data_IF_321896032923
#
_entry.id   IF_321896032923
#
_cell.length_a   1.000
_cell.length_b   1.000
_cell.length_c   1.000
_cell.angle_alpha   90.00
_cell.angle_beta   90.00
_cell.angle_gamma   90.00
#
_symmetry.space_group_name_H-M   'P 1'
#
loop_
_entity.id
_entity.type
_entity.pdbx_description
1 polymer ?
#
# COMPACT_ATOMS: atom_id res chain seq x y z
N UNK A 1 -9.57 12.07 -36.55
CA UNK A 1 -9.45 11.42 -35.44
C UNK A 1 -8.43 11.58 -34.72
N UNK A 2 -7.44 12.12 -35.41
CA UNK A 2 -5.72 12.73 -34.77
C UNK A 2 -6.41 13.24 -33.31
N UNK A 3 -7.05 14.54 -32.59
CA UNK A 3 -7.36 15.05 -31.80
C UNK A 3 -7.80 14.21 -31.05
N UNK A 4 -9.06 13.51 -30.65
CA UNK A 4 -9.69 12.84 -30.08
C UNK A 4 -8.64 11.35 -29.50
N UNK A 5 -7.94 11.32 -30.18
CA UNK A 5 -7.00 10.07 -29.85
C UNK A 5 -6.07 10.80 -28.81
N UNK A 6 -5.34 11.90 -29.07
CA UNK A 6 -4.65 12.66 -28.14
C UNK A 6 -4.94 13.19 -26.89
N UNK A 7 -6.09 13.61 -26.87
CA UNK A 7 -7.23 13.73 -25.84
C UNK A 7 -6.82 12.42 -24.74
N UNK A 8 -7.81 11.61 -25.51
CA UNK A 8 -7.87 10.18 -24.86
C UNK A 8 -6.68 9.53 -24.01
N UNK A 9 -5.31 9.81 -25.01
CA UNK A 9 -4.05 9.23 -24.80
C UNK A 9 -3.67 9.74 -23.66
N UNK A 10 -3.45 11.81 -23.08
CA UNK A 10 -3.25 11.92 -21.83
C UNK A 10 -4.25 12.07 -21.07
N UNK A 11 -5.53 12.04 -21.03
CA UNK A 11 -6.09 11.67 -19.93
C UNK A 11 -6.03 10.33 -19.30
N UNK A 12 -5.99 9.20 -20.29
CA UNK A 12 -5.57 7.87 -19.92
C UNK A 12 -4.26 7.84 -18.71
N UNK A 13 -3.34 8.62 -19.15
CA UNK A 13 -2.09 8.99 -18.57
C UNK A 13 -1.81 9.64 -17.34
N UNK A 14 -2.37 10.74 -17.13
CA UNK A 14 -3.09 11.21 -15.95
C UNK A 14 -3.76 10.26 -14.96
N UNK A 15 -4.91 9.54 -15.30
CA UNK A 15 -5.63 8.67 -14.86
C UNK A 15 -4.18 8.02 -13.88
N UNK A 16 -3.37 7.06 -14.93
CA UNK A 16 -2.52 6.06 -14.45
C UNK A 16 -1.48 7.18 -14.05
N UNK A 17 -1.06 8.46 -13.69
CA UNK A 17 -0.34 8.61 -12.91
C UNK A 17 -0.88 9.39 -11.60
N UNK A 18 -2.33 9.41 -11.62
CA UNK A 18 -2.92 9.36 -9.99
C UNK A 18 -2.60 8.46 -9.56
N UNK A 19 -3.20 7.56 -9.78
CA UNK A 19 -3.06 6.00 -8.90
C UNK A 19 -2.09 6.00 -8.48
N UNK A 20 -1.24 5.83 -8.72
CA UNK A 20 0.56 5.91 -7.34
C UNK A 20 0.61 7.37 -6.12
N UNK A 21 -0.01 8.32 -6.88
CA UNK A 21 -0.06 9.29 -5.94
C UNK A 21 -1.41 9.38 -5.02
N UNK A 22 -2.68 8.77 -5.23
CA UNK A 22 -3.59 8.78 -4.22
C UNK A 22 -3.22 7.58 -3.15
N UNK A 23 -2.19 6.62 -3.84
CA UNK A 23 -1.54 5.47 -3.04
C UNK A 23 -1.06 5.96 -1.79
N UNK A 24 0.15 6.69 -2.44
CA UNK A 24 0.97 7.42 -1.71
C UNK A 24 0.86 7.71 -0.31
N UNK A 25 -0.52 9.31 -1.06
CA UNK A 25 -0.97 9.84 0.11
C UNK A 25 -2.18 8.37 0.77
N UNK A 26 -2.49 7.97 0.12
CA UNK A 26 -3.63 6.46 1.17
C UNK A 26 -2.64 6.29 2.05
N UNK A 27 -1.16 6.25 1.87
CA UNK A 27 -0.01 5.68 2.95
C UNK A 27 0.13 6.46 3.76
N UNK A 28 0.29 7.83 3.07
CA UNK A 28 0.87 8.55 4.38
C UNK A 28 -0.58 8.58 5.09
N UNK A 29 -1.94 8.69 4.70
CA UNK A 29 -3.13 8.86 5.63
C UNK A 29 -3.42 7.63 6.59
N UNK A 30 -2.73 5.99 6.18
CA UNK A 30 -3.01 4.75 6.87
C UNK A 30 -4.21 5.14 7.04
N UNK A 31 -4.87 5.64 5.73
CA UNK A 31 -6.62 5.11 5.69
C UNK A 31 -6.29 5.12 4.15
N UNK A 32 -7.58 4.43 4.14
CA UNK A 32 -8.33 4.08 2.58
C UNK A 32 -8.90 5.79 2.07
N UNK A 33 -8.59 6.43 1.07
CA UNK A 33 -8.78 8.20 0.75
C UNK A 33 -9.81 7.44 0.43
N UNK A 34 -11.19 7.77 0.93
CA UNK A 34 -12.87 8.22 0.26
C UNK A 34 -12.56 9.29 -0.62
N UNK A 35 -13.58 9.48 -1.54
CA UNK A 35 -14.01 10.41 -2.15
C UNK A 35 -15.38 11.06 -2.18
N UNK A 36 -16.35 10.99 -1.18
CA UNK A 36 -17.74 11.77 -0.76
C UNK A 36 -18.67 11.05 -2.02
N UNK A 37 -19.66 10.55 -2.49
CA UNK A 37 -20.07 9.48 -0.98
C UNK A 37 -20.09 8.23 -1.30
N UNK A 38 -18.86 7.38 -0.56
CA UNK A 38 -18.59 6.60 -0.56
C UNK A 38 -17.58 5.31 -1.12
N UNK A 39 -17.19 6.03 -2.25
CA UNK A 39 -16.06 5.45 -3.56
C UNK A 39 -14.59 5.47 -3.06
N UNK A 40 -13.76 4.29 -2.93
CA UNK A 40 -12.17 5.17 -2.88
C UNK A 40 -11.57 5.88 -3.48
N UNK A 41 -11.09 6.41 -3.90
CA UNK A 41 -10.33 7.56 -4.43
C UNK A 41 -10.08 7.25 -5.85
N UNK A 42 -9.24 5.72 -5.52
CA UNK A 42 -8.89 5.11 -6.86
C UNK A 42 -9.68 5.06 -7.77
N UNK A 43 -10.78 4.42 -7.68
CA UNK A 43 -12.43 3.83 -8.60
C UNK A 43 -12.66 5.49 -9.24
N UNK A 44 -12.34 6.91 -9.42
CA UNK A 44 -12.11 7.63 -10.05
C UNK A 44 -11.31 7.50 -11.28
N UNK A 45 -10.39 7.46 -11.43
CA UNK A 45 -9.16 7.76 -11.85
C UNK A 45 -9.04 6.17 -12.79
N UNK A 46 -9.68 5.27 -11.93
CA UNK A 46 -9.83 4.27 -12.97
C UNK A 46 -10.89 4.33 -14.18
N UNK A 47 -12.21 4.83 -13.56
CA UNK A 47 -13.01 4.96 -14.56
C UNK A 47 -13.32 5.64 -15.44
N UNK A 48 -12.61 6.90 -15.50
CA UNK A 48 -12.18 7.91 -16.35
C UNK A 48 -11.00 7.07 -17.36
N UNK A 49 -10.53 6.55 -16.59
CA UNK A 49 -8.96 5.54 -17.25
C UNK A 49 -9.24 4.82 -18.23
N UNK A 50 -10.66 4.23 -17.46
CA UNK A 50 -11.49 3.03 -18.65
C UNK A 50 -11.79 3.23 -19.64
N UNK A 51 -12.64 4.73 -19.58
CA UNK A 51 -13.31 5.23 -20.61
C UNK A 51 -12.98 5.93 -21.44
N UNK A 52 -11.03 6.25 -20.83
CA UNK A 52 -10.45 6.64 -21.92
C UNK A 52 -9.67 5.85 -22.94
N UNK A 53 -9.63 4.49 -22.33
CA UNK A 53 -8.71 3.25 -23.25
C UNK A 53 -9.99 2.97 -24.44
N UNK A 54 -11.61 2.98 -23.75
CA UNK A 54 -12.42 2.64 -24.98
C UNK A 54 -12.49 3.29 -25.97
N UNK A 55 -12.68 4.97 -25.78
CA UNK A 55 -12.57 5.59 -26.82
C UNK A 55 -11.55 5.67 -27.34
N UNK A 56 -10.26 5.51 -26.79
CA UNK A 56 -9.48 5.20 -27.55
C UNK A 56 -9.15 4.34 -28.64
N UNK A 57 -9.40 2.73 -28.17
CA UNK A 57 -9.76 1.82 -29.00
C UNK A 57 -10.79 1.96 -29.97
N UNK A 58 -12.13 2.23 -29.89
CA UNK A 58 -12.69 3.06 -30.69
C UNK A 58 -12.41 3.90 -32.05
N UNK A 59 -11.46 5.06 -31.53
CA UNK A 59 -10.53 6.08 -32.62
C UNK A 59 -9.64 4.98 -33.14
N UNK A 60 -8.78 3.89 -32.43
CA UNK A 60 -7.98 3.38 -33.84
C UNK A 60 -9.02 2.31 -34.51
N UNK A 61 -9.74 1.52 -33.81
CA UNK A 61 -10.50 0.57 -35.19
C UNK A 61 -11.08 1.70 -36.28
N UNK A 62 -11.91 2.78 -35.83
CA UNK A 62 -12.12 3.70 -37.12
C UNK A 62 -11.16 4.02 -37.82
N UNK A 63 -10.08 4.60 -37.51
CA UNK A 63 -8.86 5.06 -38.03
C UNK A 63 -8.14 3.50 -39.28
N UNK A 64 -8.22 2.45 -38.42
CA UNK A 64 -8.31 1.69 -39.74
C UNK A 64 -9.04 1.25 -40.42
N UNK A 65 -10.26 1.13 -40.60
CA UNK A 65 -11.10 1.33 -41.38
C UNK A 65 -11.25 2.44 -42.57
N UNK A 66 -11.16 3.29 -41.88
CA UNK A 66 -10.95 4.69 -42.68
C UNK A 66 -9.84 5.21 -43.65
N UNK A 67 -8.53 4.02 -43.06
CA UNK A 67 -7.28 4.55 -43.32
C UNK A 67 -6.63 5.61 -43.48
N UNK A 68 -7.01 6.43 -42.79
CA UNK A 68 -6.40 7.47 -42.22
C UNK A 68 -6.12 7.94 -41.01
N UNK A 69 -5.14 8.59 -40.72
CA UNK A 69 -4.99 9.14 -39.49
C UNK A 69 -4.14 7.85 -38.42
N UNK A 70 -3.83 6.84 -39.43
CA UNK A 70 -3.39 5.29 -38.63
C UNK A 70 -2.20 5.55 -37.87
N UNK A 71 -1.13 5.94 -38.36
CA UNK A 71 0.62 6.30 -37.76
C UNK A 71 0.42 7.20 -36.47
N UNK A 72 -0.70 7.99 -36.16
CA UNK A 72 -0.93 8.88 -35.26
C UNK A 72 -1.92 8.17 -34.08
N UNK A 73 -2.67 7.46 -34.44
CA UNK A 73 -3.72 6.91 -33.90
C UNK A 73 -2.96 5.23 -32.93
N UNK A 74 -2.57 4.91 -34.13
CA UNK A 74 -1.51 3.61 -33.12
C UNK A 74 0.00 3.88 -32.48
N UNK A 75 0.51 5.11 -32.83
CA UNK A 75 1.30 5.92 -32.02
C UNK A 75 0.95 6.06 -30.51
N UNK A 76 0.00 6.47 -30.27
CA UNK A 76 -0.96 7.49 -29.23
C UNK A 76 -1.34 5.79 -28.57
N UNK A 77 -1.37 4.53 -29.42
CA UNK A 77 -1.95 3.79 -28.50
C UNK A 77 -0.76 3.05 -27.98
N UNK A 78 0.36 3.14 -28.50
CA UNK A 78 1.74 2.50 -28.52
C UNK A 78 2.18 3.12 -27.20
N UNK A 79 2.63 4.90 -26.96
CA UNK A 79 2.63 5.51 -26.27
C UNK A 79 1.97 5.29 -24.84
N UNK A 80 0.31 4.94 -24.77
CA UNK A 80 -0.17 4.30 -23.73
C UNK A 80 0.15 2.89 -22.78
N UNK A 81 0.23 1.63 -23.91
CA UNK A 81 0.58 0.74 -23.45
C UNK A 81 1.99 0.68 -23.10
N UNK A 82 2.88 1.52 -23.51
CA UNK A 82 4.32 1.79 -22.71
C UNK A 82 4.81 2.60 -21.26
N UNK A 83 4.04 3.48 -21.44
CA UNK A 83 3.08 4.37 -19.94
C UNK A 83 2.52 3.25 -19.34
N UNK A 84 1.75 2.24 -19.38
CA UNK A 84 1.30 1.28 -18.42
C UNK A 84 2.54 0.54 -17.98
N UNK A 85 2.83 -0.42 -19.08
CA UNK A 85 3.76 -1.32 -18.82
C UNK A 85 5.00 -0.78 -17.83
N UNK A 86 5.24 0.44 -18.23
CA UNK A 86 6.56 1.18 -17.22
C UNK A 86 6.04 1.49 -15.78
N UNK A 87 5.20 1.89 -15.48
CA UNK A 87 4.12 2.25 -14.21
C UNK A 87 4.41 0.75 -13.78
N UNK A 88 3.48 0.09 -14.24
CA UNK A 88 2.57 -1.16 -13.63
C UNK A 88 4.50 -1.94 -13.18
N UNK A 89 5.29 -1.57 -13.99
CA UNK A 89 7.04 -2.34 -13.49
C UNK A 89 7.54 -1.84 -12.53
N UNK A 90 7.32 -0.61 -12.23
CA UNK A 90 8.47 0.49 -11.99
C UNK A 90 7.47 0.77 -10.57
N UNK A 91 6.26 1.00 -10.28
CA UNK A 91 5.58 1.95 -9.30
C UNK A 91 5.45 1.04 -7.80
N UNK A 92 5.46 -0.24 -7.96
CA UNK A 92 6.11 -1.13 -6.57
C UNK A 92 7.01 -1.04 -6.26
N UNK A 93 7.75 -0.66 -6.90
CA UNK A 93 9.68 -0.66 -6.71
C UNK A 93 10.15 0.30 -6.39
N UNK A 94 9.11 1.34 -5.96
CA UNK A 94 9.26 3.06 -5.85
C UNK A 94 10.14 2.78 -4.18
N UNK A 95 10.76 3.52 -4.21
CA UNK A 95 11.43 3.86 -2.36
C UNK A 95 10.63 4.59 -1.74
N UNK A 96 9.86 5.85 -2.57
CA UNK A 96 9.82 6.90 -1.99
C UNK A 96 8.06 6.42 -1.18
N UNK A 97 7.45 5.47 -1.51
CA UNK A 97 6.28 4.91 -0.48
C UNK A 97 6.65 4.81 0.89
N UNK A 98 8.13 4.08 0.98
CA UNK A 98 8.71 4.16 2.56
C UNK A 98 9.08 4.50 3.26
N UNK A 99 9.59 6.02 2.40
CA UNK A 99 9.43 7.09 2.99
C UNK A 99 8.56 8.01 4.04
N UNK A 100 7.19 8.01 2.84
CA UNK A 100 6.23 8.63 3.25
C UNK A 100 5.70 7.62 4.49
N UNK A 101 6.04 6.38 4.16
CA UNK A 101 5.29 5.87 5.36
C UNK A 101 6.03 5.91 7.02
N UNK A 102 7.37 6.08 6.98
CA UNK A 102 8.43 6.28 7.62
C UNK A 102 7.70 7.64 8.38
N UNK A 103 7.83 9.07 7.69
CA UNK A 103 7.67 10.06 8.11
C UNK A 103 6.11 10.45 8.71
N UNK A 104 5.01 9.62 8.66
CA UNK A 104 4.01 9.07 9.24
C UNK A 104 4.31 8.58 10.62
N UNK A 105 4.50 7.69 10.56
CA UNK A 105 5.10 7.08 11.81
C UNK A 105 6.23 7.27 12.55
N UNK A 106 7.02 8.41 12.62
CA UNK A 106 7.68 8.75 12.82
C UNK A 106 6.65 10.20 13.79
N UNK A 107 5.96 10.71 13.04
CA UNK A 107 5.53 12.39 13.08
C UNK A 107 4.30 11.83 14.53
N UNK A 108 4.15 10.41 14.20
CA UNK A 108 2.79 10.26 15.01
C UNK A 108 2.78 9.16 16.21
N UNK A 109 3.87 8.26 16.15
CA UNK A 109 4.14 7.24 16.91
C UNK A 109 5.61 7.59 17.42
N UNK A 110 6.60 8.13 16.47
CA UNK A 110 7.77 7.86 17.18
C UNK A 110 8.49 6.66 17.72
N UNK A 111 9.76 6.45 17.35
CA UNK A 111 10.57 5.61 17.24
C UNK A 111 10.41 4.81 18.53
N UNK A 112 10.63 5.59 19.54
CA UNK A 112 10.43 5.21 21.09
C UNK A 112 9.68 4.04 21.09
N UNK A 113 8.08 4.77 21.23
CA UNK A 113 6.98 3.77 20.79
C UNK A 113 6.75 2.86 20.03
N UNK A 114 7.66 2.88 19.18
CA UNK A 114 7.65 1.29 18.18
C UNK A 114 8.18 0.46 19.18
N UNK A 115 9.69 0.75 19.62
CA UNK A 115 10.30 -0.38 20.49
C UNK A 115 9.75 -0.81 21.87
N UNK A 116 8.86 -0.05 22.28
CA UNK A 116 8.18 -0.01 23.28
C UNK A 116 7.00 -1.07 23.34
N UNK A 117 6.20 -0.75 22.18
CA UNK A 117 5.65 -2.05 21.48
C UNK A 117 5.86 -3.27 21.64
N UNK A 118 7.72 -3.19 20.74
CA UNK A 118 8.16 -4.43 20.24
C UNK A 118 8.26 -5.12 21.74
N UNK A 119 9.12 -4.26 22.51
CA UNK A 119 9.34 -5.13 23.78
C UNK A 119 8.07 -5.56 24.52
N UNK A 120 6.71 -5.39 24.34
CA UNK A 120 5.75 -5.44 25.25
C UNK A 120 4.91 -6.47 24.44
N UNK A 121 5.26 -6.55 23.17
CA UNK A 121 4.72 -7.76 22.65
C UNK A 121 5.88 -8.92 22.61
N UNK A 122 6.81 -8.79 22.28
CA UNK A 122 7.61 -10.01 22.43
C UNK A 122 7.70 -10.49 24.03
N UNK A 123 7.41 -9.57 24.86
CA UNK A 123 7.33 -10.80 26.55
C UNK A 123 5.93 -11.38 26.58
N UNK A 124 5.59 -12.38 25.28
CA UNK A 124 4.63 -13.07 26.25
C UNK A 124 3.73 -12.51 25.70
N UNK A 125 2.84 -11.33 25.23
CA UNK A 125 1.93 -10.89 25.50
C UNK A 125 0.97 -11.95 25.56
N UNK A 126 -0.55 -11.56 26.44
CA UNK A 126 -1.39 -12.82 26.49
C UNK A 126 -2.31 -12.72 25.28
N UNK A 127 -2.27 -11.94 23.92
CA UNK A 127 -3.29 -11.73 23.12
C UNK A 127 -2.29 -12.46 21.90
N UNK A 128 -0.99 -12.80 22.16
CA UNK A 128 -0.06 -13.67 21.28
C UNK A 128 -0.11 -15.05 21.01
N UNK A 129 -0.35 -15.66 19.93
CA UNK A 129 -0.84 -16.90 20.52
C UNK A 129 0.79 -17.72 19.79
N UNK A 130 0.66 -18.99 20.47
CA UNK A 130 1.95 -19.67 19.90
C UNK A 130 2.55 -19.78 19.15
N UNK A 131 2.09 -19.38 17.84
CA UNK A 131 2.83 -19.12 16.37
C UNK A 131 3.57 -17.76 16.48
N UNK A 132 3.71 -16.61 17.70
CA UNK A 132 3.90 -15.36 17.62
C UNK A 132 3.24 -14.35 17.15
N UNK A 133 1.34 -14.43 16.65
CA UNK A 133 1.24 -13.85 16.13
C UNK A 133 -0.16 -13.27 16.75
N UNK A 134 -0.17 -11.72 16.79
CA UNK A 134 -1.23 -10.91 17.61
C UNK A 134 -2.35 -10.92 17.10
N UNK A 135 -3.74 -11.71 18.15
CA UNK A 135 -4.88 -12.37 17.60
C UNK A 135 -5.60 -10.87 17.81
N UNK A 136 -6.04 -10.47 16.87
CA UNK A 136 -7.40 -9.47 17.12
C UNK A 136 -8.45 -10.15 17.39
N UNK A 137 -9.24 -9.76 18.18
CA UNK A 137 -10.54 -9.89 18.66
C UNK A 137 -12.26 -9.94 17.42
N UNK A 138 -11.18 -8.93 17.00
CA UNK A 138 -12.40 -8.73 15.73
C UNK A 138 -12.89 -9.84 15.13
N UNK A 139 -11.49 -10.34 14.35
CA UNK A 139 -11.76 -11.69 13.48
C UNK A 139 -11.98 -13.02 13.96
N UNK A 140 -12.16 -12.93 15.30
CA UNK A 140 -12.16 -14.54 15.40
C UNK A 140 -13.95 -14.69 15.31
N UNK A 141 -14.11 -15.72 15.49
CA UNK A 141 -15.79 -16.14 15.52
C UNK A 141 -16.05 -16.60 16.40
N UNK A 142 -15.48 -16.60 17.93
CA UNK A 142 -15.89 -16.56 19.02
C UNK A 142 -14.84 -15.65 20.12
N UNK A 143 -14.98 -14.73 20.77
CA UNK A 143 -14.38 -13.80 21.65
C UNK A 143 -14.92 -13.72 23.21
N UNK A 144 -13.77 -13.91 23.90
CA UNK A 144 -13.95 -13.42 25.42
C UNK A 144 -13.74 -12.18 25.75
N UNK A 145 -15.02 -11.68 26.55
CA UNK A 145 -14.98 -10.02 26.60
C UNK A 145 -13.59 -9.69 27.49
N UNK A 146 -12.76 -10.78 27.91
CA UNK A 146 -11.21 -10.53 28.67
C UNK A 146 -10.15 -9.86 27.36
N UNK A 147 -10.21 -11.00 26.40
CA UNK A 147 -9.66 -10.40 25.46
C UNK A 147 -9.70 -8.97 24.25
N UNK A 148 -11.37 -9.24 24.50
CA UNK A 148 -11.75 -7.60 23.90
C UNK A 148 -10.64 -6.28 24.68
N UNK A 149 -11.16 -6.29 25.90
CA UNK A 149 -10.43 -5.49 26.66
C UNK A 149 -9.35 -5.61 26.95
N UNK A 150 -8.54 -6.27 27.01
CA UNK A 150 -7.44 -6.33 26.27
C UNK A 150 -6.98 -5.75 25.29
N UNK A 151 -7.35 -5.91 24.40
CA UNK A 151 -7.16 -5.39 22.98
C UNK A 151 -7.70 -4.09 22.53
N UNK A 152 -8.84 -3.31 23.19
CA UNK A 152 -8.89 -2.07 23.65
C UNK A 152 -7.87 -0.84 24.64
N UNK A 153 -7.48 -2.00 25.73
CA UNK A 153 -6.14 -1.46 26.17
C UNK A 153 -4.88 -1.26 25.67
N UNK A 154 -4.62 -1.88 24.93
CA UNK A 154 -3.58 -2.49 23.52
C UNK A 154 -3.07 -1.21 23.12
N UNK A 155 -4.51 -1.12 22.08
CA UNK A 155 -4.87 0.03 21.25
C UNK A 155 -5.15 1.28 21.92
N UNK A 156 -5.28 1.71 22.81
CA UNK A 156 -5.61 2.99 23.94
C UNK A 156 -3.94 3.45 23.97
N UNK A 157 -3.57 2.35 24.32
CA UNK A 157 -1.51 2.14 24.24
C UNK A 157 -1.03 2.64 22.79
N UNK A 158 -1.44 1.71 22.15
CA UNK A 158 -1.03 2.34 20.44
C UNK A 158 -2.24 2.35 19.59
N UNK A 159 -2.38 3.11 19.38
CA UNK A 159 -3.64 3.75 18.37
C UNK A 159 -3.01 3.13 17.18
N UNK A 160 -2.38 3.01 16.49
CA UNK A 160 -1.36 2.80 14.91
C UNK A 160 -2.42 1.01 14.77
N UNK A 161 -2.67 0.85 15.97
CA UNK A 161 -3.26 -0.55 15.88
C UNK A 161 -4.58 -0.97 15.01
N UNK A 162 -5.06 0.66 15.43
CA UNK A 162 -6.59 0.70 14.61
C UNK A 162 -6.76 1.65 13.27
N UNK A 163 -5.84 1.87 13.34
CA UNK A 163 -5.33 2.46 11.70
C UNK A 163 -6.15 1.55 10.20
N UNK A 164 -6.05 0.31 10.71
CA UNK A 164 -6.35 -0.96 9.70
C UNK A 164 -7.72 -1.46 9.54
N UNK A 165 -8.54 -0.84 8.91
CA UNK A 165 -10.19 -1.47 8.52
C UNK A 165 -9.40 -2.89 7.71
N UNK A 166 -8.31 -3.14 7.33
CA UNK A 166 -7.66 -4.17 6.71
C UNK A 166 -6.51 -5.39 7.18
N UNK A 167 -6.23 -6.63 6.94
CA UNK A 167 -5.66 -7.84 6.74
C UNK A 167 -4.33 -7.26 7.91
N UNK A 168 -4.08 -6.05 8.37
CA UNK A 168 -2.85 -6.22 9.07
C UNK A 168 -2.53 -7.49 10.24
N UNK A 169 -1.11 -7.87 10.47
CA UNK A 169 -0.79 -9.06 11.09
C UNK A 169 0.02 -8.45 12.41
N UNK A 170 0.70 -8.75 13.27
CA UNK A 170 1.03 -8.63 14.10
C UNK A 170 1.93 -9.78 14.26
N UNK A 171 3.63 -10.36 14.26
CA UNK A 171 4.46 -11.89 14.30
C UNK A 171 5.41 -11.45 15.07
N UNK A 172 5.21 -11.55 16.26
CA UNK A 172 6.21 -11.54 17.09
C UNK A 172 7.20 -13.22 17.52
N UNK A 173 7.57 -13.04 17.33
CA UNK A 173 8.47 -14.63 16.53
C UNK A 173 10.57 -14.03 16.81
N UNK A 174 10.95 -15.26 17.23
CA UNK A 174 12.56 -15.30 17.23
C UNK A 174 13.14 -13.72 17.59
N UNK A 175 12.03 -12.77 18.46
CA UNK A 175 12.87 -11.67 19.07
C UNK A 175 12.71 -10.64 17.93
N UNK A 176 11.90 -10.87 16.87
CA UNK A 176 11.55 -10.12 15.86
C UNK A 176 9.81 -9.36 16.69
N UNK A 177 9.76 -8.23 16.30
CA UNK A 177 8.38 -7.67 16.29
C UNK A 177 7.88 -7.37 14.82
N UNK A 178 6.98 -7.62 14.28
CA UNK A 178 7.27 -7.56 12.78
C UNK A 178 5.25 -6.78 12.63
N UNK A 179 5.51 -5.86 12.36
CA UNK A 179 3.65 -5.08 12.06
C UNK A 179 3.64 -5.11 10.83
N UNK A 180 3.04 -5.60 9.99
CA UNK A 180 2.40 -5.53 8.45
C UNK A 180 0.92 -4.70 8.37
N UNK A 181 0.84 -3.74 7.05
CA UNK A 181 -0.69 -3.02 7.19
C UNK A 181 -0.90 -3.93 5.86
N UNK A 182 -2.12 -4.40 5.63
CA UNK A 182 -2.62 -5.20 4.21
C UNK A 182 -3.42 -3.97 3.66
N UNK A 183 -3.00 -3.03 2.45
CA UNK A 183 -3.60 -2.16 1.95
C UNK A 183 -3.38 -2.15 0.92
N UNK A 184 -4.60 -1.12 0.22
CA UNK A 184 -4.92 -1.47 -1.20
C UNK A 184 -3.89 -0.78 -2.67
N UNK A 185 -2.79 -0.31 -1.22
CA UNK A 185 -1.35 -0.20 -1.74
C UNK A 185 -0.47 -1.55 -2.48
N UNK A 186 -0.47 -2.26 -3.37
CA UNK A 186 0.30 -3.00 -3.45
C UNK A 186 1.43 -3.69 -3.08
N UNK A 187 1.22 -4.66 -1.99
CA UNK A 187 1.72 -5.52 -0.94
C UNK A 187 1.43 -5.35 0.35
N UNK A 188 2.60 -5.98 0.88
CA UNK A 188 2.57 -5.39 2.35
C UNK A 188 3.73 -4.63 3.46
N UNK A 189 3.06 -3.51 4.41
CA UNK A 189 3.91 -2.81 4.18
C UNK A 189 3.90 -2.52 5.40
N UNK A 190 4.92 -2.17 6.34
CA UNK A 190 5.14 -2.06 7.87
C UNK A 190 6.59 -1.82 8.16
N UNK A 191 6.96 -1.89 9.52
CA UNK A 191 7.50 -1.92 10.10
C UNK A 191 8.25 -3.61 10.85
N UNK A 192 9.94 -3.29 11.42
CA UNK A 192 9.98 -4.68 12.08
C UNK A 192 11.06 -3.87 13.15
N UNK A 193 11.09 -4.50 14.51
CA UNK A 193 11.70 -4.16 15.58
C UNK A 193 12.41 -5.44 15.61
N UNK A 194 13.27 -5.33 16.27
CA UNK A 194 14.49 -6.28 16.59
C UNK A 194 14.45 -6.18 18.33
N UNK A 195 13.90 -6.32 19.08
CA UNK A 195 14.09 -5.91 21.08
C UNK A 195 15.55 -6.25 21.52
N UNK A 196 16.28 -5.43 21.66
CA UNK A 196 17.80 -5.96 21.93
C UNK A 196 18.73 -6.22 21.22
N UNK A 197 18.15 -6.53 19.72
CA UNK A 197 18.79 -7.17 18.93
C UNK A 197 19.23 -6.80 17.55
N UNK A 198 19.48 -7.06 16.21
CA UNK A 198 19.52 -6.32 14.94
C UNK A 198 18.65 -6.60 14.19
N UNK A 199 17.78 -6.19 13.04
CA UNK A 199 16.93 -6.60 12.08
C UNK A 199 17.92 -7.24 10.93
N UNK A 200 17.53 -8.08 10.69
CA UNK A 200 17.87 -8.75 9.15
C UNK A 200 16.92 -8.07 7.70
N UNK A 201 18.54 -7.41 7.09
CA UNK A 201 18.04 -6.67 5.75
C UNK A 201 17.21 -8.30 4.83
N UNK A 202 16.03 -7.79 4.56
CA UNK A 202 15.28 -8.54 3.41
C UNK A 202 16.07 -8.96 2.26
N UNK A 203 15.61 -9.89 1.45
CA UNK A 203 15.76 -10.35 -0.23
C UNK A 203 15.16 -9.26 -1.14
N UNK A 204 16.32 -8.57 -1.43
CA UNK A 204 15.47 -7.59 -2.61
C UNK A 204 14.62 -7.70 -3.50
N UNK A 205 14.34 -9.51 -3.89
CA UNK A 205 13.49 -10.07 -5.02
C UNK A 205 12.09 -10.37 -4.30
N UNK A 206 12.26 -10.17 -3.22
CA UNK A 206 10.76 -10.20 -1.63
C UNK A 206 10.41 -8.83 -1.05
N UNK A 207 11.03 -8.08 -0.61
CA UNK A 207 10.74 -6.82 -0.38
C UNK A 207 11.75 -5.43 -0.61
N UNK A 208 11.04 -4.64 -0.30
CA UNK A 208 12.22 -3.16 -0.17
C UNK A 208 12.11 -3.07 1.18
N UNK A 209 13.60 -2.68 1.68
CA UNK A 209 13.05 -2.11 3.31
C UNK A 209 14.04 -0.69 3.49
N UNK A 210 13.63 -0.20 4.59
CA UNK A 210 14.29 0.78 4.26
C UNK A 210 15.06 1.30 6.17
N UNK A 211 15.72 0.84 6.38
CA UNK A 211 16.84 0.71 7.58
C UNK A 211 17.27 2.15 8.09
N UNK A 212 16.40 2.32 9.40
CA UNK A 212 16.54 3.38 10.44
C UNK A 212 17.01 3.63 11.24
N UNK A 213 17.82 2.01 11.76
CA UNK A 213 18.71 1.81 13.08
C UNK A 213 18.82 0.60 12.86
N UNK A 214 19.82 -0.31 13.82
CA UNK A 214 20.42 -1.29 13.64
C UNK A 214 18.93 -2.26 14.34
N UNK A 215 17.93 -1.65 14.85
CA UNK A 215 16.83 -3.04 15.70
C UNK A 215 15.34 -2.14 14.79
N UNK A 216 15.78 -1.53 13.81
CA UNK A 216 14.33 -1.00 13.04
C UNK A 216 14.47 -0.37 11.48
N UNK A 217 13.77 -1.24 11.04
CA UNK A 217 13.49 -0.98 9.76
C UNK A 217 11.87 -0.82 9.36
N UNK A 218 11.55 -0.01 8.54
CA UNK A 218 10.37 -0.53 7.32
C UNK A 218 10.84 -0.86 6.30
N UNK A 219 9.36 -1.99 6.14
CA UNK A 219 9.05 -2.81 4.94
C UNK A 219 8.05 -2.40 4.33
N UNK A 220 8.24 -2.90 3.21
CA UNK A 220 7.23 -3.13 1.56
C UNK A 220 7.67 -4.51 0.99
N UNK A 221 6.57 -5.03 1.02
CA UNK A 221 6.44 -6.68 0.78
C UNK A 221 6.05 -6.62 -0.57
N UNK A 222 6.31 -7.22 -1.79
CA UNK A 222 5.71 -7.49 -3.36
C UNK A 222 4.63 -8.64 -3.33
N UNK A 223 4.78 -9.77 -2.12
CA UNK A 223 3.89 -10.66 -2.26
C UNK A 223 2.57 -10.72 -1.79
#
# INVERSE_FOLDING_TARGET
MKHRSIICGVVYVLCLLADPVIRYAGGRACVPLWVPPLLPAQVVPDVIGLVAAVFLWVAVVRSLIARRDRRWTLGVLAAVVAATGALWFSVPRWPVFLYGLRDRFVSKVGYARMRHFAEEISQNHPLVNTEGILIRPDRLKAVSPEQTEQWNDLVARYPFLAWNDGPGHVIARGGLVELTWGSPLVGHWGFQVAPGGEVTDLDPERAWFLRVAKDLQFVNYFD
#
